data_IF_176406460447
#
_entry.id   IF_176406460447
#
_cell.length_a   1.000
_cell.length_b   1.000
_cell.length_c   1.000
_cell.angle_alpha   90.00
_cell.angle_beta   90.00
_cell.angle_gamma   90.00
#
_symmetry.space_group_name_H-M   'P 1'
#
loop_
_entity.id
_entity.type
_entity.pdbx_description
1 polymer ?
#
# COMPACT_ATOMS: atom_id res chain seq x y z
N UNK A 1 37.50 -16.78 39.99
CA UNK A 1 38.13 -17.34 39.34
C UNK A 1 36.80 -18.02 38.81
N UNK A 2 36.73 -18.07 36.92
CA UNK A 2 36.72 -18.61 36.20
C UNK A 2 35.50 -19.42 35.99
N UNK A 3 34.63 -18.56 35.25
CA UNK A 3 33.40 -19.64 34.28
C UNK A 3 33.57 -20.92 34.32
N UNK A 4 31.43 -21.14 34.09
CA UNK A 4 30.88 -22.10 33.63
C UNK A 4 29.45 -21.51 32.91
N UNK A 5 29.04 -21.41 31.97
CA UNK A 5 27.86 -21.48 31.43
C UNK A 5 27.06 -22.87 31.55
N UNK A 6 26.10 -22.99 32.15
CA UNK A 6 24.67 -23.95 31.55
C UNK A 6 23.63 -23.61 31.71
N UNK A 7 22.59 -23.30 30.14
CA UNK A 7 21.88 -22.93 29.55
C UNK A 7 20.45 -23.88 30.11
N UNK A 8 19.47 -23.29 30.52
CA UNK A 8 18.13 -23.97 30.63
C UNK A 8 17.13 -22.70 30.61
N UNK A 9 16.50 -22.83 29.32
CA UNK A 9 15.14 -22.21 29.74
C UNK A 9 13.87 -22.91 29.85
N UNK A 10 13.47 -22.39 30.64
CA UNK A 10 12.15 -22.81 30.80
C UNK A 10 11.13 -21.95 30.71
N UNK A 11 10.52 -21.61 29.67
CA UNK A 11 9.70 -20.51 29.53
C UNK A 11 8.23 -20.74 29.76
N UNK A 12 8.04 -19.85 31.21
CA UNK A 12 6.85 -20.38 31.81
C UNK A 12 6.40 -18.29 31.98
N UNK A 13 5.10 -18.58 31.05
CA UNK A 13 4.57 -17.28 30.44
C UNK A 13 4.56 -16.15 31.42
N UNK A 14 5.28 -14.68 30.37
CA UNK A 14 4.50 -13.78 31.03
C UNK A 14 3.65 -13.17 30.11
N UNK A 15 2.22 -12.85 30.54
CA UNK A 15 1.07 -11.47 30.41
C UNK A 15 0.83 -11.39 28.99
N UNK A 16 -0.65 -10.48 29.47
CA UNK A 16 -1.41 -10.04 28.70
C UNK A 16 -2.06 -9.81 27.20
N UNK A 17 -3.37 -10.29 28.00
CA UNK A 17 -4.88 -9.59 26.86
C UNK A 17 -4.53 -8.92 25.92
N UNK A 18 -4.15 -9.12 24.52
CA UNK A 18 -3.54 -8.54 23.63
C UNK A 18 -5.16 -7.65 23.16
N UNK A 19 -5.31 -6.66 23.82
CA UNK A 19 -5.75 -5.76 23.12
C UNK A 19 -5.84 -5.61 21.55
N UNK A 20 -6.63 -6.09 20.95
CA UNK A 20 -5.65 -6.04 19.34
C UNK A 20 -6.59 -4.78 18.96
N UNK A 21 -5.93 -3.44 19.61
CA UNK A 21 -6.43 -2.04 19.18
C UNK A 21 -6.89 -2.08 17.62
N UNK A 22 -8.20 -2.12 17.90
CA UNK A 22 -9.51 -1.87 16.54
C UNK A 22 -8.86 0.17 16.43
N UNK A 23 -7.76 0.31 15.64
CA UNK A 23 -7.77 1.45 14.68
C UNK A 23 -8.36 1.27 13.64
N UNK A 24 -9.81 1.46 13.32
CA UNK A 24 -10.71 1.57 12.15
C UNK A 24 -10.21 2.97 11.50
N UNK A 25 -8.50 2.36 10.60
CA UNK A 25 -7.74 3.28 9.96
C UNK A 25 -9.37 3.42 8.60
N UNK A 26 -10.22 4.12 8.55
CA UNK A 26 -11.06 4.06 6.96
C UNK A 26 -9.60 4.65 6.06
N UNK A 27 -9.15 3.41 5.26
CA UNK A 27 -8.11 3.37 3.90
C UNK A 27 -9.15 4.23 3.15
N UNK A 28 -9.47 5.76 2.78
CA UNK A 28 -9.87 6.18 1.67
C UNK A 28 -9.22 5.92 0.47
N UNK A 29 -10.13 5.24 -0.54
CA UNK A 29 -9.76 4.84 -1.87
C UNK A 29 -8.29 5.84 -2.56
N UNK A 30 -7.19 5.01 -2.89
CA UNK A 30 -5.93 6.11 -3.08
C UNK A 30 -6.13 6.47 -4.47
N UNK A 31 -7.31 5.87 -5.38
CA UNK A 31 -7.21 5.39 -6.84
C UNK A 31 -7.59 7.28 -7.80
N UNK A 32 -8.41 8.16 -6.77
CA UNK A 32 -9.34 8.99 -7.02
C UNK A 32 -8.74 10.42 -6.45
N UNK A 33 -7.65 10.28 -5.60
CA UNK A 33 -7.48 11.74 -4.92
C UNK A 33 -6.33 12.01 -6.42
N UNK A 34 -7.11 13.08 -7.68
CA UNK A 34 -5.97 14.15 -8.06
C UNK A 34 -5.16 14.38 -6.58
N UNK A 35 -4.09 14.21 -7.32
CA UNK A 35 -2.92 14.43 -5.67
C UNK A 35 -3.24 15.73 -5.50
N UNK A 36 -4.08 16.68 -4.58
CA UNK A 36 -4.00 17.64 -4.07
C UNK A 36 -2.20 18.36 -3.95
N UNK A 37 -2.76 19.69 -4.70
CA UNK A 37 -1.38 20.36 -4.47
C UNK A 37 -0.53 20.05 -3.13
N UNK A 38 0.89 20.17 -2.89
CA UNK A 38 0.86 20.77 -1.49
C UNK A 38 0.24 22.01 -1.33
N UNK A 39 0.13 23.00 -1.80
CA UNK A 39 -0.65 24.32 -1.09
C UNK A 39 -2.14 23.77 -0.87
N UNK A 40 -2.85 22.91 -1.49
CA UNK A 40 -3.91 22.61 -1.41
C UNK A 40 -4.10 21.68 0.12
N UNK A 41 -3.26 20.75 0.07
CA UNK A 41 -3.02 19.59 1.22
C UNK A 41 -2.74 20.83 2.45
N UNK A 42 -1.87 21.47 2.14
CA UNK A 42 -1.31 22.36 3.65
C UNK A 42 -2.71 22.81 3.61
N UNK A 43 -3.30 23.61 3.13
CA UNK A 43 -4.32 24.36 3.45
C UNK A 43 -5.75 23.91 4.02
N UNK A 44 -6.17 22.39 3.57
CA UNK A 44 -6.78 21.90 4.33
C UNK A 44 -6.53 21.06 5.57
N UNK A 45 -4.88 20.70 5.53
CA UNK A 45 -4.55 20.62 7.01
C UNK A 45 -4.53 21.57 7.90
N UNK A 46 -4.28 22.87 7.44
CA UNK A 46 -4.62 24.17 8.27
C UNK A 46 -5.85 24.10 8.90
N UNK A 47 -6.91 23.95 7.73
CA UNK A 47 -8.56 24.16 8.13
C UNK A 47 -8.98 22.88 9.29
N UNK A 48 -9.00 22.09 9.01
CA UNK A 48 -8.61 21.13 10.55
C UNK A 48 -8.19 21.28 11.77
N UNK A 49 -6.93 21.81 11.47
CA UNK A 49 -6.31 22.01 12.94
C UNK A 49 -7.10 23.30 13.66
N UNK A 50 -7.92 24.35 12.71
CA UNK A 50 -8.46 25.37 13.25
C UNK A 50 -9.24 25.30 13.68
N UNK A 51 -10.20 24.47 12.84
CA UNK A 51 -11.59 23.70 13.28
C UNK A 51 -11.26 22.84 14.93
N UNK A 52 -10.06 22.49 15.08
CA UNK A 52 -10.61 21.57 16.40
C UNK A 52 -9.66 22.53 17.50
N UNK A 53 -8.94 23.57 17.25
CA UNK A 53 -8.19 24.39 18.13
C UNK A 53 -8.73 25.93 17.99
N UNK A 54 -9.59 25.83 17.41
CA UNK A 54 -9.64 27.79 17.04
C UNK A 54 -8.85 28.53 17.45
N UNK A 55 -7.72 28.40 16.00
CA UNK A 55 -6.62 29.22 15.52
C UNK A 55 -6.65 30.80 15.79
N UNK A 56 -5.86 31.80 16.06
CA UNK A 56 -6.04 32.43 15.69
C UNK A 56 -5.27 32.75 13.94
N UNK A 57 -4.98 34.37 13.64
CA UNK A 57 -5.15 34.31 12.30
C UNK A 57 -3.37 34.37 12.45
N UNK A 58 -2.83 34.79 13.33
CA UNK A 58 -1.26 34.29 13.35
C UNK A 58 -0.57 33.04 13.49
N UNK A 59 -1.72 31.68 14.17
CA UNK A 59 -1.47 30.71 13.97
C UNK A 59 -1.71 29.99 13.10
N UNK A 60 -2.78 30.42 12.32
CA UNK A 60 -3.34 29.68 11.30
C UNK A 60 -2.35 29.86 10.13
N UNK A 61 -1.65 31.15 10.04
CA UNK A 61 -0.06 31.87 8.92
C UNK A 61 0.91 30.82 9.06
N UNK A 62 1.30 30.65 10.39
CA UNK A 62 2.51 29.86 10.92
C UNK A 62 1.98 28.10 10.84
N UNK A 63 0.93 27.93 10.92
CA UNK A 63 0.51 26.37 10.52
C UNK A 63 0.47 26.10 9.14
N UNK A 64 -0.13 26.85 8.64
CA UNK A 64 0.18 27.09 7.24
C UNK A 64 1.36 26.46 6.54
N UNK A 65 2.35 27.80 6.77
CA UNK A 65 4.12 27.46 6.12
C UNK A 65 4.79 26.39 6.83
N UNK A 66 4.22 25.81 7.43
CA UNK A 66 4.90 24.53 8.18
C UNK A 66 4.30 23.52 7.83
N UNK A 67 2.83 23.31 7.40
CA UNK A 67 2.08 22.29 6.36
C UNK A 67 3.17 22.37 5.04
N UNK A 68 2.94 23.37 4.52
CA UNK A 68 3.36 23.56 3.33
C UNK A 68 4.62 23.20 3.03
N UNK A 69 5.71 23.84 3.90
CA UNK A 69 7.20 23.28 4.16
C UNK A 69 7.67 21.49 4.07
N UNK A 70 6.37 20.99 5.04
CA UNK A 70 6.25 19.41 4.87
C UNK A 70 5.32 18.61 3.37
N UNK A 71 4.49 19.29 3.21
CA UNK A 71 3.84 19.01 1.98
C UNK A 71 5.02 18.71 0.83
N UNK A 72 5.89 20.00 0.50
CA UNK A 72 6.73 20.13 -0.31
C UNK A 72 7.82 18.81 -0.16
N UNK A 73 8.51 18.93 0.88
CA UNK A 73 9.07 17.47 1.41
C UNK A 73 8.88 16.33 0.87
N UNK A 74 7.31 16.12 1.29
CA UNK A 74 7.08 14.64 0.96
C UNK A 74 6.45 14.90 -0.26
N UNK A 75 6.45 15.53 -1.17
CA UNK A 75 6.70 15.71 -2.56
C UNK A 75 7.63 14.96 -3.46
N UNK A 76 8.33 15.77 -2.79
CA UNK A 76 9.72 15.25 -3.48
C UNK A 76 10.57 14.41 -3.08
N UNK A 77 10.45 13.50 -1.94
CA UNK A 77 10.27 12.18 -1.83
C UNK A 77 9.64 11.24 -2.28
N UNK A 78 7.99 11.29 -2.51
CA UNK A 78 7.70 10.82 -3.16
C UNK A 78 8.09 10.87 -5.08
N UNK A 79 8.55 11.70 -5.90
CA UNK A 79 8.63 11.80 -6.77
C UNK A 79 10.16 11.30 -7.01
N UNK A 80 10.87 11.19 -6.11
CA UNK A 80 12.45 10.34 -5.75
C UNK A 80 12.08 8.45 -5.95
N UNK A 81 11.32 8.70 -4.84
CA UNK A 81 10.65 6.99 -4.75
C UNK A 81 10.05 6.41 -6.32
N UNK A 82 9.22 7.34 -6.50
CA UNK A 82 8.54 7.18 -7.92
C UNK A 82 10.04 6.61 -8.85
N UNK A 83 10.75 7.57 -9.39
CA UNK A 83 11.72 7.46 -10.29
C UNK A 83 12.51 6.14 -9.92
N UNK A 84 13.01 5.91 -8.45
CA UNK A 84 14.01 4.68 -7.79
C UNK A 84 13.07 3.39 -8.86
N UNK A 85 11.49 3.63 -8.39
CA UNK A 85 10.65 2.12 -8.62
C UNK A 85 10.84 2.25 -9.97
N UNK A 86 10.18 2.93 -11.02
CA UNK A 86 10.67 2.65 -12.23
C UNK A 86 12.27 2.37 -12.80
N UNK A 87 13.03 2.69 -12.45
CA UNK A 87 14.21 2.40 -13.03
C UNK A 87 14.62 0.94 -12.39
N UNK A 88 14.53 0.89 -11.00
CA UNK A 88 14.37 -0.84 -10.44
C UNK A 88 13.52 -1.70 -11.50
N UNK A 89 12.23 -1.35 -11.40
CA UNK A 89 11.25 -2.05 -12.94
C UNK A 89 11.79 -2.16 -14.00
N UNK A 90 12.66 -1.44 -14.60
CA UNK A 90 13.34 -1.14 -16.04
C UNK A 90 14.33 -2.45 -15.96
N UNK A 91 15.01 -2.44 -14.35
CA UNK A 91 16.25 -3.16 -14.72
C UNK A 91 15.82 -4.63 -14.41
N UNK A 92 14.99 -4.82 -13.49
CA UNK A 92 14.18 -6.04 -13.05
C UNK A 92 13.28 -6.73 -14.88
N UNK A 93 12.58 -6.00 -15.17
CA UNK A 93 11.89 -6.25 -16.38
C UNK A 93 13.61 -7.01 -17.83
N UNK A 94 14.46 -5.99 -17.68
CA UNK A 94 15.78 -6.40 -18.15
C UNK A 94 16.50 -8.05 -18.13
N UNK A 95 16.23 -7.91 -16.55
CA UNK A 95 17.07 -9.23 -16.11
C UNK A 95 16.07 -10.55 -16.43
N UNK A 96 15.21 -10.27 -16.64
CA UNK A 96 14.02 -11.31 -16.47
C UNK A 96 14.05 -11.96 -18.13
N UNK A 97 14.03 -10.63 -18.62
CA UNK A 97 14.15 -11.27 -20.13
C UNK A 97 15.54 -11.99 -20.78
N UNK A 98 16.45 -11.29 -19.92
CA UNK A 98 17.93 -12.06 -20.31
C UNK A 98 17.86 -13.24 -19.82
N UNK A 99 16.87 -13.62 -18.36
CA UNK A 99 17.33 -14.79 -18.13
C UNK A 99 16.45 -16.00 -18.43
N UNK A 100 15.00 -15.29 -18.99
CA UNK A 100 14.13 -16.20 -20.41
C UNK A 100 15.58 -16.59 -21.46
N UNK A 101 15.87 -15.70 -21.94
CA UNK A 101 16.78 -16.08 -23.23
C UNK A 101 17.77 -17.26 -22.99
N UNK A 102 18.41 -17.11 -22.27
CA UNK A 102 19.57 -18.18 -21.31
C UNK A 102 18.86 -19.13 -21.40
N UNK A 103 17.56 -19.28 -20.32
CA UNK A 103 16.23 -20.58 -19.82
C UNK A 103 16.13 -21.19 -21.59
N UNK A 104 15.67 -20.62 -22.73
CA UNK A 104 14.96 -21.37 -23.78
C UNK A 104 16.07 -21.81 -24.31
N UNK A 105 17.57 -20.99 -24.12
CA UNK A 105 18.20 -22.21 -25.01
C UNK A 105 18.96 -23.18 -24.86
N UNK A 106 18.42 -23.94 -23.78
CA UNK A 106 18.81 -25.00 -23.07
C UNK A 106 17.62 -26.08 -22.76
N UNK A 107 16.79 -25.43 -23.70
CA UNK A 107 15.38 -26.03 -23.84
C UNK A 107 15.21 -27.09 -25.22
N UNK A 108 14.42 -28.54 -24.83
CA UNK A 108 13.92 -28.50 -26.17
C UNK A 108 12.74 -27.58 -26.73
N UNK A 109 12.08 -27.85 -27.86
CA UNK A 109 11.30 -27.00 -28.43
C UNK A 109 9.92 -27.48 -27.49
N UNK A 110 10.10 -28.56 -27.26
CA UNK A 110 8.45 -29.24 -26.39
C UNK A 110 8.61 -28.87 -24.72
N UNK A 111 9.89 -29.05 -24.59
CA UNK A 111 10.41 -27.69 -23.17
C UNK A 111 10.21 -26.53 -23.11
N UNK A 112 10.24 -25.45 -24.20
CA UNK A 112 9.84 -24.36 -24.52
C UNK A 112 8.40 -23.92 -24.08
N UNK A 113 7.76 -24.44 -25.38
CA UNK A 113 6.03 -24.88 -25.00
C UNK A 113 5.41 -24.71 -23.80
N UNK A 114 6.50 -25.77 -22.84
CA UNK A 114 5.58 -26.02 -21.41
C UNK A 114 6.30 -24.73 -20.60
N UNK A 115 7.24 -24.18 -21.08
CA UNK A 115 7.73 -23.02 -20.27
C UNK A 115 7.00 -21.80 -20.42
N UNK A 116 6.84 -21.51 -21.47
CA UNK A 116 6.16 -20.26 -21.81
C UNK A 116 4.50 -20.22 -21.50
N UNK A 117 4.11 -21.59 -21.44
CA UNK A 117 2.95 -22.22 -20.63
C UNK A 117 3.07 -21.82 -19.26
N UNK A 118 3.72 -21.80 -18.55
CA UNK A 118 3.89 -21.74 -16.84
C UNK A 118 4.10 -20.40 -16.48
N UNK A 119 4.86 -19.29 -17.37
CA UNK A 119 5.27 -18.15 -17.18
C UNK A 119 3.98 -17.38 -17.24
N UNK A 120 2.81 -18.08 -18.85
CA UNK A 120 1.91 -17.41 -18.78
C UNK A 120 0.87 -17.36 -17.34
N UNK A 121 0.44 -18.76 -16.65
CA UNK A 121 0.03 -19.21 -15.66
C UNK A 121 0.45 -18.23 -14.58
N UNK A 122 1.60 -17.85 -14.08
CA UNK A 122 2.25 -16.99 -13.48
C UNK A 122 1.82 -15.70 -13.51
N UNK A 123 2.06 -15.30 -14.26
CA UNK A 123 1.30 -13.85 -14.82
C UNK A 123 -0.10 -13.74 -14.20
N UNK A 124 -1.26 -14.36 -14.99
CA UNK A 124 -2.53 -14.42 -14.46
C UNK A 124 -2.85 -14.95 -13.45
N UNK A 125 -2.15 -15.90 -12.31
CA UNK A 125 -2.84 -15.59 -11.21
C UNK A 125 -1.77 -14.43 -10.64
N UNK A 126 -0.97 -13.43 -10.58
CA UNK A 126 -0.59 -12.60 -9.91
C UNK A 126 -1.44 -11.32 -10.64
N UNK A 127 -1.96 -11.13 -11.56
CA UNK A 127 -2.74 -10.54 -12.54
C UNK A 127 -4.86 -10.61 -11.17
N UNK A 128 -5.05 -11.89 -10.95
CA UNK A 128 -6.00 -12.32 -10.09
C UNK A 128 -5.93 -12.15 -8.85
N UNK A 129 -4.98 -12.47 -8.26
CA UNK A 129 -4.65 -11.91 -6.69
C UNK A 129 -4.91 -10.46 -7.08
N UNK A 130 -3.97 -9.45 -7.55
CA UNK A 130 -4.48 -7.96 -7.75
C UNK A 130 -5.95 -7.83 -7.64
N UNK A 131 -6.78 -8.29 -8.87
CA UNK A 131 -8.05 -8.18 -8.54
C UNK A 131 -8.86 -8.25 -7.60
N UNK A 132 -8.67 -9.41 -6.88
CA UNK A 132 -9.20 -9.82 -5.60
C UNK A 132 -9.57 -9.25 -4.55
N UNK A 133 -8.20 -8.26 -4.50
CA UNK A 133 -8.19 -7.36 -3.44
C UNK A 133 -8.82 -6.34 -3.73
N UNK A 134 -9.65 -5.62 -4.95
CA UNK A 134 -10.48 -4.47 -5.12
C UNK A 134 -11.75 -5.50 -5.30
N UNK A 135 -11.75 -6.63 -5.49
CA UNK A 135 -13.04 -6.98 -5.33
C UNK A 135 -13.53 -7.21 -3.90
N UNK A 136 -12.98 -7.57 -2.84
CA UNK A 136 -13.44 -7.55 -1.28
C UNK A 136 -13.25 -6.32 -0.96
N UNK A 137 -12.60 -5.17 -1.32
CA UNK A 137 -12.88 -4.09 -1.15
C UNK A 137 -14.53 -3.52 -1.33
N UNK A 138 -14.44 -3.52 -2.94
CA UNK A 138 -16.10 -3.50 -3.38
C UNK A 138 -17.54 -3.92 -2.34
N UNK A 139 -17.03 -5.04 -2.07
CA UNK A 139 -18.00 -5.85 -1.31
C UNK A 139 -17.98 -5.66 -0.06
N UNK A 140 -17.14 -4.79 0.99
CA UNK A 140 -16.88 -4.46 2.06
C UNK A 140 -17.72 -2.64 1.86
N UNK A 141 -17.72 -2.23 1.25
CA UNK A 141 -17.91 -0.52 0.93
C UNK A 141 -19.89 -0.52 0.96
N UNK A 142 -20.03 -1.84 0.13
CA UNK A 142 -22.01 -1.90 -0.18
C UNK A 142 -22.23 -2.69 0.92
N UNK A 143 -21.55 -3.34 1.78
CA UNK A 143 -22.50 -3.89 3.35
C UNK A 143 -22.30 -2.67 4.09
N UNK A 144 -21.36 -1.77 4.43
CA UNK A 144 -21.16 -0.99 5.37
C UNK A 144 -21.86 0.92 4.65
N UNK A 145 -22.44 0.70 3.36
CA UNK A 145 -23.33 1.78 2.88
C UNK A 145 -24.45 2.04 4.34
N UNK A 146 -24.78 3.08 4.72
CA UNK A 146 -25.85 3.67 5.07
C UNK A 146 -27.19 3.35 4.40
N UNK A 147 -28.52 2.37 4.96
CA UNK A 147 -29.79 2.14 4.17
C UNK A 147 -29.83 3.00 2.76
N UNK A 148 -29.91 4.30 2.76
CA UNK A 148 -30.19 5.33 1.91
C UNK A 148 -29.38 5.04 0.56
N UNK A 149 -28.46 4.61 0.66
CA UNK A 149 -27.13 4.38 -0.51
C UNK A 149 -26.34 2.82 -1.04
N UNK A 150 -27.13 2.03 -0.61
CA UNK A 150 -27.39 0.78 -1.02
C UNK A 150 -27.77 0.90 -2.23
N UNK A 151 -27.23 0.00 -3.29
CA UNK A 151 -27.75 0.08 -5.14
C UNK A 151 -28.56 -1.36 -4.43
N UNK A 152 -29.67 -1.17 -5.15
CA UNK A 152 -30.48 -2.34 -5.25
C UNK A 152 -30.12 -3.86 -6.15
N UNK A 153 -29.54 -4.54 -4.54
CA UNK A 153 -29.73 -6.02 -5.75
C UNK A 153 -30.59 -6.42 -6.27
N UNK A 154 -30.65 -6.39 -7.20
CA UNK A 154 -31.79 -7.18 -8.30
C UNK A 154 -31.77 -8.45 -7.75
N UNK A 155 -32.93 -8.92 -6.94
CA UNK A 155 -33.06 -10.23 -5.97
C UNK A 155 -34.05 -10.62 -7.46
N UNK A 156 -33.99 -10.87 -8.91
CA UNK A 156 -34.41 -11.86 -9.51
C UNK A 156 -34.33 -13.51 -8.76
N UNK A 157 -35.52 -13.66 -8.13
CA UNK A 157 -35.98 -15.46 -7.96
C UNK A 157 -35.72 -16.01 -9.52
#
# INVERSE_FOLDING_TARGET
MKKSIITALLFAGFATAGFSQERNIQRVDRNDKRMESPEQQSRLATDRMDKQLSLSENQKTQIYNLNLDRAKKMNKAHEKAEKQRMEQHKKMQAEHASSDRKINSVLSPAQQSKYASLKKERADKFKGRKGNHNNRNKNRTSRNASPKNRPESDHKL
#
